data_IF_714292467202
#
_entry.id   IF_714292467202
#
_cell.length_a   1.000
_cell.length_b   1.000
_cell.length_c   1.000
_cell.angle_alpha   90.00
_cell.angle_beta   90.00
_cell.angle_gamma   90.00
#
_symmetry.space_group_name_H-M   'P 1'
#
loop_
_entity.id
_entity.type
_entity.pdbx_description
1 polymer ?
#
# COMPACT_ATOMS: atom_id res chain seq x y z
N UNK A 1 2.15 16.52 -14.59
CA UNK A 1 1.52 17.68 -14.33
C UNK A 1 2.95 17.85 -13.29
N UNK A 2 2.59 19.01 -12.30
CA UNK A 2 3.86 19.84 -11.21
C UNK A 2 4.31 18.72 -10.82
N UNK A 3 5.13 18.70 -10.16
CA UNK A 3 5.95 17.63 -9.28
C UNK A 3 5.16 17.82 -7.95
N UNK A 4 4.97 18.88 -7.34
CA UNK A 4 4.12 19.18 -5.93
C UNK A 4 2.55 18.95 -6.12
N UNK A 5 2.22 17.94 -6.72
CA UNK A 5 0.79 17.17 -7.24
C UNK A 5 1.46 16.05 -6.60
N UNK A 6 1.90 15.67 -7.34
CA UNK A 6 2.54 13.99 -7.38
C UNK A 6 3.12 13.69 -5.85
N UNK A 7 4.15 14.69 -5.24
CA UNK A 7 3.94 14.69 -3.75
C UNK A 7 3.02 15.02 -2.87
N UNK A 8 1.80 16.00 -3.15
CA UNK A 8 1.20 15.77 -2.19
C UNK A 8 0.44 14.69 -2.36
N UNK A 9 0.09 13.90 -3.48
CA UNK A 9 -0.40 12.40 -3.13
C UNK A 9 0.26 11.42 -2.17
N UNK A 10 1.85 11.76 -2.75
CA UNK A 10 2.35 10.63 -2.06
C UNK A 10 1.65 10.57 0.09
N UNK A 11 2.14 12.13 0.30
CA UNK A 11 1.78 12.51 1.28
C UNK A 11 0.27 12.10 2.07
N UNK A 12 -0.52 11.86 1.19
CA UNK A 12 -1.81 12.05 1.27
C UNK A 12 -2.44 10.15 1.96
N UNK A 13 -1.33 9.72 0.57
CA UNK A 13 -1.84 7.84 0.95
C UNK A 13 -0.51 7.55 2.15
N UNK A 14 0.29 7.83 2.23
CA UNK A 14 0.96 7.95 3.64
C UNK A 14 0.46 7.99 4.53
N UNK A 15 0.34 9.12 5.03
CA UNK A 15 -0.77 9.49 6.20
C UNK A 15 -2.03 8.95 6.42
N UNK A 16 -2.58 8.55 5.43
CA UNK A 16 -3.92 7.46 5.55
C UNK A 16 -3.77 6.46 5.64
N UNK A 17 -3.38 5.47 4.96
CA UNK A 17 -2.47 3.87 4.93
C UNK A 17 -1.38 3.65 5.32
N UNK A 18 -0.74 4.12 5.49
CA UNK A 18 1.21 4.12 5.78
C UNK A 18 1.83 4.25 4.24
N UNK A 19 3.01 3.84 4.93
CA UNK A 19 4.24 3.62 3.62
C UNK A 19 4.22 2.40 3.10
N UNK A 20 3.76 0.98 3.35
CA UNK A 20 3.83 0.10 2.50
C UNK A 20 2.54 -0.08 1.58
N UNK A 21 1.89 0.58 1.58
CA UNK A 21 0.38 1.25 0.62
C UNK A 21 1.22 1.80 -0.28
N UNK A 22 2.25 3.07 0.13
CA UNK A 22 2.47 3.42 -0.87
C UNK A 22 3.57 2.66 -1.93
N UNK A 23 4.48 2.13 -1.01
CA UNK A 23 5.31 1.29 -2.15
C UNK A 23 4.55 -0.05 -3.14
N UNK A 24 3.10 -0.49 -3.12
CA UNK A 24 2.23 -1.24 -3.32
C UNK A 24 1.67 -0.56 -4.48
N UNK A 25 1.45 0.60 -4.53
CA UNK A 25 0.85 1.41 -5.64
C UNK A 25 1.88 2.14 -6.54
N UNK A 26 3.61 2.03 -5.70
CA UNK A 26 4.42 3.05 -7.09
C UNK A 26 4.65 1.26 -8.10
N UNK A 27 4.56 0.07 -7.38
CA UNK A 27 5.00 -1.13 -7.74
C UNK A 27 3.95 -1.35 -9.33
N UNK A 28 2.75 -1.12 -9.00
CA UNK A 28 1.55 -1.26 -9.25
C UNK A 28 1.29 0.03 -10.64
N UNK A 29 1.99 0.97 -10.68
CA UNK A 29 2.31 2.19 -11.51
C UNK A 29 3.22 2.08 -12.84
N UNK A 30 3.94 0.90 -12.46
CA UNK A 30 5.57 0.72 -13.04
C UNK A 30 6.41 1.74 -12.76
N UNK A 31 6.39 3.00 -11.61
CA UNK A 31 7.01 3.84 -11.45
C UNK A 31 8.59 3.40 -10.82
N UNK A 32 9.13 3.54 -12.27
CA UNK A 32 10.93 3.50 -11.78
C UNK A 32 11.53 4.58 -11.21
N UNK A 33 10.61 5.30 -10.30
CA UNK A 33 11.51 6.15 -9.19
C UNK A 33 11.52 6.38 -8.09
N UNK A 34 12.91 5.83 -8.16
CA UNK A 34 13.35 5.69 -6.38
C UNK A 34 13.28 7.47 -5.85
N UNK A 35 12.47 7.05 -4.77
CA UNK A 35 12.63 8.26 -3.84
C UNK A 35 11.45 9.23 -3.96
N UNK A 36 11.57 10.67 -3.64
CA UNK A 36 10.46 11.67 -3.10
C UNK A 36 10.58 12.52 -4.60
N UNK A 37 9.22 12.73 -5.27
CA UNK A 37 9.01 13.69 -6.16
C UNK A 37 9.48 15.12 -6.19
N UNK A 38 10.26 15.48 -6.81
CA UNK A 38 11.09 16.49 -7.07
C UNK A 38 9.49 18.22 -7.33
N UNK A 39 9.69 18.71 -6.14
CA UNK A 39 8.44 19.32 -6.35
C UNK A 39 8.27 20.38 -7.78
N UNK A 40 9.53 20.95 -7.66
CA UNK A 40 9.54 22.10 -8.81
C UNK A 40 9.81 21.41 -10.26
N UNK A 41 9.87 20.30 -10.44
CA UNK A 41 10.17 19.58 -11.78
C UNK A 41 8.73 19.34 -12.78
N UNK A 42 8.54 19.36 -13.86
CA UNK A 42 7.53 19.13 -14.54
C UNK A 42 7.55 17.32 -14.64
N UNK A 43 6.66 16.73 -14.61
CA UNK A 43 6.44 15.54 -15.22
C UNK A 43 5.13 15.28 -15.98
N UNK A 44 5.54 14.26 -16.97
CA UNK A 44 4.29 13.95 -17.55
C UNK A 44 2.97 13.80 -17.11
N UNK A 45 1.30 14.30 -17.28
CA UNK A 45 0.70 14.21 -16.89
C UNK A 45 0.33 12.84 -17.12
N UNK A 46 0.63 12.10 -17.92
CA UNK A 46 0.39 10.35 -18.07
C UNK A 46 0.69 9.73 -16.75
N UNK A 47 1.96 10.02 -16.04
CA UNK A 47 2.35 9.18 -14.82
C UNK A 47 1.34 9.73 -13.67
N UNK A 48 0.95 10.73 -13.70
CA UNK A 48 -0.19 11.64 -13.07
C UNK A 48 -1.63 10.52 -12.91
N UNK A 49 -1.80 10.06 -14.02
CA UNK A 49 -2.81 8.97 -13.91
C UNK A 49 -3.09 7.80 -14.15
N UNK A 50 -1.58 7.34 -14.34
CA UNK A 50 -1.16 6.41 -13.84
C UNK A 50 -0.89 6.02 -12.34
N UNK A 51 -0.66 6.81 -11.64
CA UNK A 51 -0.41 6.91 -10.09
C UNK A 51 -1.71 6.63 -9.63
N UNK A 52 -3.12 7.70 -10.10
CA UNK A 52 -4.20 7.39 -9.67
C UNK A 52 -4.79 6.58 -9.93
N UNK A 53 -4.91 5.66 -11.17
CA UNK A 53 -5.30 4.43 -11.07
C UNK A 53 -4.62 3.45 -10.33
N UNK A 54 -3.58 3.31 -10.64
CA UNK A 54 -3.08 2.21 -9.28
C UNK A 54 -2.93 2.22 -8.08
N UNK A 55 -3.34 3.66 -7.33
CA UNK A 55 -3.91 4.50 -6.40
C UNK A 55 -5.80 3.51 -5.85
N UNK A 56 -6.23 3.53 -6.73
CA UNK A 56 -7.32 3.31 -7.02
C UNK A 56 -7.91 2.19 -6.99
N UNK A 57 -7.15 1.35 -7.73
CA UNK A 57 -7.10 -0.21 -7.92
C UNK A 57 -6.36 -1.11 -6.22
N UNK A 58 -4.96 -0.35 -5.93
CA UNK A 58 -4.76 -0.94 -4.42
C UNK A 58 -5.88 -0.38 -3.44
N UNK A 59 -6.30 0.51 -3.34
CA UNK A 59 -7.57 0.82 -2.14
C UNK A 59 -8.65 -0.02 -2.63
N UNK A 60 -9.19 -0.56 -3.59
CA UNK A 60 -10.33 -1.18 -4.01
C UNK A 60 -9.53 -2.54 -2.95
N UNK A 61 -8.87 -3.34 -3.67
CA UNK A 61 -8.49 -4.26 -2.94
C UNK A 61 -8.53 -4.38 -1.45
N UNK A 62 -7.97 -3.25 -0.75
CA UNK A 62 -7.50 -3.49 0.49
C UNK A 62 -9.13 -2.83 0.94
N UNK A 63 -10.22 -2.69 0.57
CA UNK A 63 -11.10 -2.27 1.02
C UNK A 63 -11.77 -3.71 0.90
N UNK A 64 -11.83 -4.05 -0.18
CA UNK A 64 -12.09 -5.29 -0.73
C UNK A 64 -12.30 -6.89 0.21
N UNK A 65 -11.23 -6.78 0.74
CA UNK A 65 -10.48 -7.96 1.55
C UNK A 65 -10.41 -7.58 3.06
N UNK A 66 -10.52 -6.57 3.39
CA UNK A 66 -11.40 -5.80 4.46
C UNK A 66 -13.23 -6.73 5.08
N UNK A 67 -13.43 -6.70 3.68
CA UNK A 67 -15.20 -6.94 3.68
C UNK A 67 -15.09 -8.41 3.85
N UNK A 68 -14.55 -9.43 2.75
CA UNK A 68 -14.22 -10.49 2.89
C UNK A 68 -13.59 -11.06 4.02
N UNK A 69 -12.74 -10.74 4.76
CA UNK A 69 -11.95 -11.47 6.30
C UNK A 69 -13.20 -11.22 7.38
N UNK A 70 -14.25 -10.04 7.40
CA UNK A 70 -14.72 -9.43 8.35
C UNK A 70 -16.24 -10.79 8.33
N UNK A 71 -16.68 -10.67 6.82
CA UNK A 71 -17.56 -11.64 6.57
C UNK A 71 -17.34 -13.67 6.91
N UNK A 72 -16.29 -13.91 6.70
CA UNK A 72 -15.57 -15.39 6.94
C UNK A 72 -15.15 -15.38 8.77
N UNK A 73 -14.74 -14.54 9.50
CA UNK A 73 -14.49 -14.54 10.61
C UNK A 73 -15.81 -14.78 11.76
N UNK A 74 -16.88 -14.46 11.15
CA UNK A 74 -18.28 -14.69 12.13
C UNK A 74 -18.85 -16.18 12.31
N UNK A 75 -18.29 -16.97 11.53
CA UNK A 75 -18.84 -18.54 11.44
C UNK A 75 -17.92 -19.61 11.95
N UNK A 76 -16.61 -19.57 12.05
CA UNK A 76 -15.16 -20.28 12.28
C UNK A 76 -14.66 -19.72 13.58
N UNK A 77 -15.24 -19.95 14.52
CA UNK A 77 -14.10 -20.26 15.78
C UNK A 77 -13.42 -21.01 15.25
N UNK A 78 -11.87 -20.88 15.27
CA UNK A 78 -10.92 -21.64 14.93
C UNK A 78 -10.22 -21.47 13.54
N UNK A 79 -8.73 -21.03 13.29
CA UNK A 79 -8.07 -21.44 12.28
C UNK A 79 -8.33 -20.39 11.08
N UNK A 80 -7.51 -19.63 11.17
CA UNK A 80 -6.96 -18.93 9.66
C UNK A 80 -6.47 -17.67 9.96
N UNK A 81 -4.94 -17.68 10.22
CA UNK A 81 -3.79 -16.56 9.23
C UNK A 81 -3.34 -17.26 8.17
N UNK A 82 -3.36 -16.47 7.10
CA UNK A 82 -1.65 -16.81 6.60
C UNK A 82 -1.40 -14.93 6.65
N UNK A 83 -0.53 -14.34 7.38
CA UNK A 83 0.59 -13.25 6.74
C UNK A 83 1.78 -14.19 6.01
N UNK A 84 2.23 -13.99 4.42
CA UNK A 84 3.14 -14.12 4.12
C UNK A 84 4.39 -13.62 4.74
N UNK A 85 4.89 -14.06 4.95
CA UNK A 85 6.96 -14.01 5.57
C UNK A 85 7.19 -13.16 6.27
N UNK A 86 7.44 -13.25 7.77
CA UNK A 86 8.86 -13.91 7.88
C UNK A 86 10.07 -13.70 7.60
N UNK A 87 10.56 -12.19 8.61
CA UNK A 87 12.02 -12.58 9.13
C UNK A 87 11.85 -11.35 10.52
N UNK A 88 12.63 -11.82 11.06
CA UNK A 88 13.26 -11.54 12.51
C UNK A 88 12.32 -11.95 13.50
N UNK A 89 12.68 -12.62 14.94
CA UNK A 89 12.46 -12.55 15.97
C UNK A 89 11.27 -14.28 16.08
N UNK A 90 12.40 -15.50 15.60
CA UNK A 90 12.22 -16.73 16.12
C UNK A 90 13.23 -16.31 17.37
N UNK A 91 12.87 -15.99 18.58
CA UNK A 91 13.87 -15.85 19.73
C UNK A 91 13.04 -15.54 20.92
N UNK A 92 11.98 -15.89 21.37
CA UNK A 92 11.75 -16.08 22.74
C UNK A 92 11.15 -16.87 23.03
N UNK A 93 11.62 -18.29 23.86
CA UNK A 93 11.78 -19.37 24.59
C UNK A 93 10.59 -19.80 25.25
N UNK A 94 9.91 -21.04 24.89
CA UNK A 94 8.85 -21.12 25.94
C UNK A 94 8.80 -21.55 26.87
N UNK A 95 7.95 -20.52 28.08
CA UNK A 95 7.71 -21.19 29.22
C UNK A 95 8.59 -21.80 30.07
N UNK A 96 8.23 -21.03 31.52
CA UNK A 96 8.05 -21.85 32.71
C UNK A 96 7.43 -20.76 33.59
#
# INVERSE_FOLDING_TARGET
>A
MYGFVNHALELLVIRNYGPEVWEDIKKEAQLDEEGQFLVRIIYDDSKTYDLVAAASKVLSRLKTAFLLCVSHTSVHKGMCAPRPQCSILQGFHRRA
#
